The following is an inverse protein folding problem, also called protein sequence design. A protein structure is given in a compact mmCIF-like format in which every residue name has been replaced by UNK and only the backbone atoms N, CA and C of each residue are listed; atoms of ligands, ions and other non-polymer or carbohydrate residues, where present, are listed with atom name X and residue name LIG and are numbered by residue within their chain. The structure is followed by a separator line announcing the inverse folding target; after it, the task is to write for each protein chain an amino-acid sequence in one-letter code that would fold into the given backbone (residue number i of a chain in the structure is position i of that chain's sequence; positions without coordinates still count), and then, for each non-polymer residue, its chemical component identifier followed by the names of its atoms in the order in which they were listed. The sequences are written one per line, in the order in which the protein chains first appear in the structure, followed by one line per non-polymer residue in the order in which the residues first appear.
data_IF_512580993154
#
_entry.id   IF_512580993154
#
_cell.length_a   1.000
_cell.length_b   1.000
_cell.length_c   1.000
_cell.angle_alpha   90.00
_cell.angle_beta   90.00
_cell.angle_gamma   90.00
#
_symmetry.space_group_name_H-M   'P 1'
#
loop_
_entity.id
_entity.type
_entity.pdbx_description
1 polymer ?
#
# COMPACT_ATOMS: atom_id res chain seq x y z
N UNK A 1 67.35 -0.17 25.23
CA UNK A 1 68.25 0.27 23.59
C UNK A 1 67.02 -0.24 22.59
N UNK A 2 66.33 0.44 22.13
CA UNK A 2 66.94 1.03 21.11
C UNK A 2 66.51 -0.32 19.62
N UNK A 3 65.46 -0.40 19.06
CA UNK A 3 64.95 0.62 17.77
C UNK A 3 64.29 0.02 17.01
N UNK A 4 62.69 0.63 16.74
CA UNK A 4 62.01 0.41 15.20
C UNK A 4 62.83 0.74 14.32
N UNK A 5 62.48 0.60 12.98
CA UNK A 5 62.38 0.59 11.85
C UNK A 5 60.83 0.26 11.51
N UNK A 6 60.01 0.84 11.05
CA UNK A 6 59.50 1.11 9.94
C UNK A 6 59.46 0.14 8.26
N UNK A 7 57.80 -0.09 8.30
CA UNK A 7 57.47 -0.38 7.29
C UNK A 7 56.34 0.51 6.61
N UNK A 8 56.20 1.19 6.29
CA UNK A 8 54.62 2.16 5.57
C UNK A 8 54.03 1.75 5.45
N UNK A 9 52.50 1.85 5.28
CA UNK A 9 51.27 1.31 4.50
C UNK A 9 50.67 3.08 4.34
N UNK A 10 50.45 3.03 3.24
CA UNK A 10 49.89 4.32 2.62
C UNK A 10 48.48 4.80 3.16
N UNK A 11 48.24 6.29 3.32
CA UNK A 11 47.03 6.82 3.73
C UNK A 11 46.33 6.34 2.59
N UNK A 12 44.72 6.36 2.82
CA UNK A 12 43.64 5.93 1.98
C UNK A 12 42.97 6.95 2.69
N UNK A 13 42.85 8.49 2.87
CA UNK A 13 42.06 9.42 2.91
C UNK A 13 41.08 9.53 1.76
N UNK A 14 39.61 9.18 1.95
CA UNK A 14 38.65 9.38 1.17
C UNK A 14 37.50 8.52 1.80
N UNK A 15 37.11 8.55 2.69
CA UNK A 15 35.88 8.01 3.26
C UNK A 15 35.20 8.83 4.35
N UNK A 16 35.55 10.08 4.73
CA UNK A 16 35.12 11.33 6.10
C UNK A 16 34.47 12.56 5.12
N UNK A 17 33.17 11.88 4.30
CA UNK A 17 31.95 13.31 4.47
C UNK A 17 30.49 12.90 3.67
N UNK A 18 30.16 12.65 5.01
CA UNK A 18 28.81 12.21 5.17
C UNK A 18 28.56 11.57 6.14
N UNK A 19 29.06 12.37 7.46
CA UNK A 19 28.92 12.22 8.88
C UNK A 19 28.36 13.32 9.84
N UNK A 20 27.02 13.89 9.67
CA UNK A 20 26.79 14.81 10.47
C UNK A 20 27.24 14.66 11.91
N UNK A 21 27.59 15.79 12.24
CA UNK A 21 28.15 15.86 13.30
C UNK A 21 27.57 15.40 14.74
N UNK A 22 27.38 14.32 15.64
CA UNK A 22 27.47 14.00 16.99
C UNK A 22 28.24 14.57 18.05
N UNK A 23 27.86 15.59 18.36
CA UNK A 23 28.87 16.14 19.85
C UNK A 23 28.36 14.67 20.67
N UNK A 24 29.36 14.23 20.85
CA UNK A 24 29.88 13.14 21.74
C UNK A 24 29.89 13.98 23.26
N UNK A 25 29.26 14.96 23.65
CA UNK A 25 29.25 15.10 25.38
C UNK A 25 29.17 14.26 26.12
N UNK A 26 29.75 13.68 27.03
CA UNK A 26 29.71 12.42 27.64
C UNK A 26 28.61 12.75 29.43
N UNK A 27 27.80 10.92 29.05
CA UNK A 27 27.01 10.92 29.94
C UNK A 27 25.01 11.11 29.74
N UNK A 28 25.12 10.63 28.48
CA UNK A 28 23.62 9.36 28.70
C UNK A 28 24.12 8.86 27.23
N UNK A 29 24.36 7.53 26.67
CA UNK A 29 23.22 6.94 25.52
C UNK A 29 22.04 7.47 25.31
N UNK A 30 21.36 8.40 24.51
CA UNK A 30 20.39 8.41 24.22
C UNK A 30 20.16 7.35 23.46
N UNK A 31 19.14 6.33 23.60
CA UNK A 31 18.57 5.57 22.70
C UNK A 31 18.00 5.68 21.77
N UNK A 32 18.45 6.92 20.55
CA UNK A 32 18.21 7.50 19.71
C UNK A 32 17.94 6.68 18.28
N UNK A 33 17.18 6.74 17.78
CA UNK A 33 17.16 6.20 16.36
C UNK A 33 18.04 6.91 15.52
N UNK A 34 18.61 5.90 14.43
CA UNK A 34 19.39 6.84 13.50
C UNK A 34 18.86 7.60 12.18
N UNK A 35 17.52 7.61 12.25
CA UNK A 35 16.38 8.20 11.05
C UNK A 35 15.86 9.26 12.13
N UNK A 36 15.96 10.37 11.67
CA UNK A 36 16.03 11.74 11.77
C UNK A 36 14.37 11.38 11.43
N UNK A 37 13.31 10.99 10.73
CA UNK A 37 12.17 11.01 10.84
C UNK A 37 11.35 10.96 11.49
N UNK A 38 12.06 9.16 12.12
CA UNK A 38 11.62 8.40 13.36
C UNK A 38 11.54 9.69 14.16
N UNK A 39 12.96 10.11 14.58
CA UNK A 39 13.49 10.48 16.21
C UNK A 39 12.09 11.62 16.38
N UNK A 40 12.09 12.50 15.74
CA UNK A 40 10.88 13.86 15.60
C UNK A 40 9.74 13.19 15.48
N UNK A 41 9.06 11.72 15.59
CA UNK A 41 7.83 11.04 15.56
C UNK A 41 7.73 10.35 16.12
N UNK A 42 8.55 9.44 16.68
CA UNK A 42 8.34 8.81 17.29
C UNK A 42 9.00 8.75 19.29
N UNK A 43 8.55 8.94 20.21
CA UNK A 43 8.59 8.85 21.66
C UNK A 43 9.68 8.05 21.99
N UNK A 44 10.49 8.69 22.70
CA UNK A 44 11.94 7.34 23.23
C UNK A 44 11.33 6.61 24.26
N UNK A 45 10.23 7.12 25.30
CA UNK A 45 9.64 6.46 26.53
C UNK A 45 8.31 5.87 25.69
N UNK A 46 8.42 4.98 26.93
CA UNK A 46 6.76 3.77 27.18
C UNK A 46 6.60 4.36 28.49
N UNK A 47 5.78 3.09 28.96
CA UNK A 47 4.81 2.98 29.94
C UNK A 47 4.26 1.39 30.17
N UNK A 48 5.12 0.65 30.39
CA UNK A 48 4.85 -1.01 29.95
C UNK A 48 3.61 -1.57 30.93
N UNK A 49 2.92 -0.02 32.12
CA UNK A 49 1.86 -0.98 32.82
C UNK A 49 0.72 -0.43 31.89
N UNK A 50 0.67 0.30 31.18
CA UNK A 50 -0.67 0.17 30.51
C UNK A 50 -1.25 -0.68 29.66
N UNK A 51 -2.44 -1.07 30.00
CA UNK A 51 -3.12 -2.35 29.41
C UNK A 51 -3.60 -2.40 27.83
N UNK A 52 -3.40 -3.67 27.24
CA UNK A 52 -3.12 -3.53 25.52
C UNK A 52 -4.15 -4.37 24.81
N UNK A 53 -4.18 -5.59 25.70
CA UNK A 53 -5.20 -6.45 25.20
C UNK A 53 -6.25 -6.35 26.04
N UNK A 54 -7.63 -5.55 25.72
CA UNK A 54 -8.89 -5.46 26.42
C UNK A 54 -9.44 -5.77 25.78
N UNK A 55 -10.58 -5.98 26.57
CA UNK A 55 -12.48 -6.11 25.91
C UNK A 55 -12.41 -5.48 24.68
N UNK A 56 -12.69 -4.00 24.82
CA UNK A 56 -12.37 -2.78 23.90
C UNK A 56 -11.44 -3.28 22.78
N UNK A 57 -10.35 -3.46 22.81
CA UNK A 57 -9.37 -3.99 21.57
C UNK A 57 -10.17 -5.36 20.72
N UNK A 58 -10.02 -6.67 21.30
CA UNK A 58 -10.86 -7.08 20.34
C UNK A 58 -12.19 -6.83 19.63
N UNK A 59 -13.54 -6.16 20.52
CA UNK A 59 -14.37 -5.87 19.78
C UNK A 59 -14.11 -4.76 18.85
N UNK A 60 -13.90 -4.14 18.70
CA UNK A 60 -13.05 -2.48 18.37
C UNK A 60 -12.67 -3.14 16.80
N UNK A 61 -11.18 -3.93 17.54
CA UNK A 61 -10.26 -4.52 16.45
C UNK A 61 -10.90 -5.10 15.41
N UNK A 62 -11.54 -6.56 15.93
CA UNK A 62 -12.44 -7.23 15.04
C UNK A 62 -13.58 -6.63 14.06
N UNK A 63 -14.27 -5.83 14.73
CA UNK A 63 -15.73 -5.04 14.09
C UNK A 63 -14.50 -4.03 13.08
N UNK A 64 -13.51 -3.55 13.00
CA UNK A 64 -13.34 -2.72 12.20
C UNK A 64 -12.22 -3.62 11.50
N UNK A 65 -11.61 -4.62 11.65
CA UNK A 65 -10.76 -5.62 10.67
C UNK A 65 -12.07 -6.10 9.57
N UNK A 66 -13.29 -6.86 9.72
CA UNK A 66 -14.43 -7.06 9.09
C UNK A 66 -15.17 -5.68 8.34
N UNK A 67 -15.08 -5.00 9.31
CA UNK A 67 -16.08 -3.63 7.91
C UNK A 67 -14.71 -2.99 7.10
N UNK A 68 -13.12 -3.15 7.14
CA UNK A 68 -12.43 -2.41 5.89
C UNK A 68 -12.05 -3.37 5.36
N UNK A 69 -12.55 -4.85 5.66
CA UNK A 69 -12.03 -5.54 4.59
C UNK A 69 -13.18 -6.06 3.67
N UNK A 70 -14.75 -5.75 4.30
CA UNK A 70 -15.66 -6.20 3.18
C UNK A 70 -15.64 -4.50 2.33
N UNK A 71 -15.67 -3.25 2.50
CA UNK A 71 -15.88 -2.24 1.83
C UNK A 71 -14.36 -2.45 0.92
N UNK A 72 -13.09 -2.14 1.33
CA UNK A 72 -12.34 -2.77 0.51
C UNK A 72 -12.24 -3.38 -0.51
N UNK A 73 -13.03 -4.70 -0.50
CA UNK A 73 -13.15 -5.90 -1.53
C UNK A 73 -14.49 -5.34 -2.08
N UNK A 74 -15.27 -4.42 -1.99
CA UNK A 74 -16.27 -4.28 -2.15
C UNK A 74 -15.55 -3.18 -3.76
N UNK A 75 -14.77 -2.02 -2.91
CA UNK A 75 -14.14 -1.00 -3.75
C UNK A 75 -13.35 -1.39 -4.77
N UNK A 76 -12.68 -2.92 -4.92
CA UNK A 76 -11.55 -3.62 -5.48
C UNK A 76 -12.37 -4.10 -6.85
N UNK A 77 -13.75 -3.62 -6.52
CA UNK A 77 -14.32 -4.19 -8.33
C UNK A 77 -14.96 -3.03 -8.86
N UNK A 78 -14.86 -1.43 -8.35
CA UNK A 78 -15.03 -0.36 -9.26
C UNK A 78 -13.66 -0.57 -10.31
N UNK A 79 -13.99 0.57 -11.62
CA UNK A 79 -13.43 0.82 -12.41
C UNK A 79 -12.35 1.66 -12.11
N UNK A 80 -12.54 3.18 -11.05
CA UNK A 80 -11.91 3.61 -10.75
C UNK A 80 -11.58 3.01 -9.27
N UNK A 81 -10.94 2.29 -8.66
CA UNK A 81 -10.04 1.89 -7.51
C UNK A 81 -10.38 2.90 -6.31
N UNK A 82 -11.40 2.76 -5.42
CA UNK A 82 -11.62 3.03 -3.65
C UNK A 82 -10.58 2.30 -3.18
N UNK A 83 -9.57 2.85 -2.11
CA UNK A 83 -9.03 2.19 -1.10
C UNK A 83 -9.45 3.20 0.16
N UNK A 84 -9.66 2.27 1.38
CA UNK A 84 -9.45 2.94 2.77
C UNK A 84 -9.06 2.71 3.73
N UNK A 85 -7.39 3.28 4.07
CA UNK A 85 -7.03 2.81 5.04
C UNK A 85 -7.23 2.52 6.41
N UNK A 86 -6.57 2.36 7.34
CA UNK A 86 -6.40 2.10 8.43
C UNK A 86 -5.92 3.09 9.39
N UNK A 87 -6.11 4.37 8.81
CA UNK A 87 -6.27 5.66 8.97
C UNK A 87 -7.50 6.17 9.42
N UNK A 88 -8.58 5.48 8.80
CA UNK A 88 -9.93 6.15 9.21
C UNK A 88 -10.36 5.06 10.33
N UNK A 89 -10.11 3.75 10.49
CA UNK A 89 -10.70 3.16 11.70
C UNK A 89 -9.79 3.59 12.77
N UNK A 90 -8.68 4.44 12.92
CA UNK A 90 -7.81 5.01 13.84
C UNK A 90 -8.51 6.49 13.88
N UNK A 91 -9.11 7.24 13.17
CA UNK A 91 -9.89 8.26 13.66
C UNK A 91 -11.19 7.87 14.51
N UNK A 92 -12.04 6.76 13.55
CA UNK A 92 -13.83 6.63 14.32
C UNK A 92 -12.98 5.92 15.93
N UNK A 93 -12.58 4.78 15.89
CA UNK A 93 -12.32 3.79 17.23
C UNK A 93 -11.83 4.84 18.20
N UNK A 94 -11.78 6.20 18.31
CA UNK A 94 -11.07 7.14 19.48
C UNK A 94 -12.33 7.46 19.91
N UNK A 95 -13.19 8.13 19.29
CA UNK A 95 -14.48 8.76 20.25
C UNK A 95 -15.68 7.23 20.84
N UNK A 96 -15.36 6.07 20.14
CA UNK A 96 -15.95 5.03 20.41
C UNK A 96 -15.46 4.19 21.44
N UNK A 97 -14.04 4.11 21.92
CA UNK A 97 -13.01 3.35 22.66
C UNK A 97 -13.28 4.49 23.91
N UNK A 98 -13.33 5.86 23.84
CA UNK A 98 -13.73 6.64 24.75
C UNK A 98 -14.80 6.78 25.26
N UNK A 99 -15.54 6.47 24.35
CA UNK A 99 -17.41 6.42 25.39
C UNK A 99 -17.23 5.07 25.90
N UNK A 100 -16.82 3.65 25.22
CA UNK A 100 -16.95 2.12 25.88
C UNK A 100 -16.01 2.57 27.33
N UNK A 101 -15.21 3.15 27.12
CA UNK A 101 -14.50 3.17 28.62
C UNK A 101 -15.26 4.22 29.35
N UNK A 102 -16.08 4.95 28.88
CA UNK A 102 -16.73 5.75 29.92
C UNK A 102 -18.13 4.84 30.75
N UNK A 103 -18.71 3.92 29.85
CA UNK A 103 -20.09 3.21 29.93
C UNK A 103 -20.00 1.94 30.17
N UNK A 104 -18.83 1.19 29.78
CA UNK A 104 -18.26 -0.05 30.58
C UNK A 104 -18.38 -0.37 31.62
N UNK A 105 -18.81 -1.14 32.53
CA UNK A 105 -18.86 -1.66 34.12
C UNK A 105 -16.74 -2.10 34.11
N UNK A 106 -16.17 -1.25 35.07
CA UNK A 106 -15.06 -2.19 35.87
C UNK A 106 -15.23 -3.01 36.71
N UNK A 107 -16.32 -4.12 36.50
CA UNK A 107 -16.24 -4.98 37.49
C UNK A 107 -15.39 -6.23 37.19
N UNK A 108 -14.77 -7.12 38.03
CA UNK A 108 -14.22 -8.17 37.33
C UNK A 108 -14.97 -8.97 37.03
N UNK A 109 -15.42 -9.32 36.45
CA UNK A 109 -15.66 -10.89 35.34
C UNK A 109 -14.92 -12.41 36.04
N UNK A 110 -14.76 -13.06 36.81
CA UNK A 110 -14.63 -14.44 36.68
C UNK A 110 -15.18 -15.55 36.00
N UNK A 111 -14.39 -15.80 35.74
CA UNK A 111 -14.95 -17.42 34.53
C UNK A 111 -15.12 -18.25 35.45
N UNK A 112 -16.49 -18.81 34.93
CA UNK A 112 -16.80 -19.84 35.52
C UNK A 112 -16.31 -21.36 35.47
N UNK A 113 -15.75 -22.06 36.25
CA UNK A 113 -14.74 -23.05 36.29
C UNK A 113 -13.48 -22.93 36.23
N UNK A 114 -12.81 -21.78 36.05
CA UNK A 114 -11.55 -21.11 36.20
C UNK A 114 -10.78 -20.04 36.88
N UNK A 115 -10.02 -19.81 37.52
CA UNK A 115 -9.02 -19.44 38.20
C UNK A 115 -8.65 -17.78 37.54
N UNK A 116 -9.52 -17.66 36.26
CA UNK A 116 -9.36 -16.39 35.53
C UNK A 116 -10.42 -15.44 35.83
N UNK A 117 -9.77 -14.38 35.79
CA UNK A 117 -11.00 -12.92 35.98
C UNK A 117 -10.59 -11.88 34.85
N UNK A 118 -11.22 -11.69 34.30
CA UNK A 118 -11.00 -10.46 33.31
C UNK A 118 -12.12 -8.90 33.47
N UNK A 119 -11.69 -7.82 33.09
CA UNK A 119 -12.84 -6.75 33.23
C UNK A 119 -12.92 -6.40 32.17
N UNK A 120 -14.00 -6.35 31.86
CA UNK A 120 -14.53 -5.16 30.18
C UNK A 120 -14.19 -3.65 30.43
N UNK A 121 -13.39 -3.21 31.79
CA UNK A 121 -13.30 -2.10 31.79
C UNK A 121 -11.51 -1.58 32.38
N UNK A 122 -10.93 -2.38 32.13
CA UNK A 122 -9.79 -2.46 32.86
C UNK A 122 -9.35 -1.10 33.37
N UNK A 123 -9.33 0.02 32.90
CA UNK A 123 -9.08 1.58 32.68
C UNK A 123 -9.58 2.27 31.52
N UNK A 124 -8.95 3.47 31.79
CA UNK A 124 -9.54 4.37 30.36
C UNK A 124 -8.79 4.16 29.20
N UNK A 125 -9.32 4.52 28.45
CA UNK A 125 -8.94 4.06 26.61
C UNK A 125 -7.77 5.09 26.34
N UNK A 126 -6.29 4.06 26.22
CA UNK A 126 -5.11 4.11 26.76
C UNK A 126 -4.40 4.17 24.92
N UNK A 127 -3.13 4.57 24.08
CA UNK A 127 -2.52 4.82 23.04
C UNK A 127 -2.61 3.11 22.57
N UNK A 128 -1.92 2.42 23.75
CA UNK A 128 -2.04 1.04 23.00
C UNK A 128 -2.96 0.05 23.10
N UNK A 129 -4.33 0.44 23.38
CA UNK A 129 -5.03 -0.40 22.88
C UNK A 129 -5.55 0.60 21.65
N UNK A 130 -5.43 1.55 21.31
CA UNK A 130 -5.92 2.30 19.78
C UNK A 130 -5.17 1.36 18.74
N UNK A 131 -3.67 1.44 19.38
CA UNK A 131 -3.28 1.15 18.11
C UNK A 131 -2.77 -0.39 17.78
N UNK A 132 -3.29 -1.28 18.72
CA UNK A 132 -3.75 -2.83 18.76
C UNK A 132 -4.88 -2.36 17.53
N UNK A 133 -5.93 -2.13 17.81
CA UNK A 133 -7.58 -1.95 17.45
C UNK A 133 -6.97 -1.53 15.53
N UNK A 134 -5.83 -0.72 15.63
CA UNK A 134 -5.53 -0.07 14.31
C UNK A 134 -5.04 -1.26 13.98
N UNK A 135 -3.59 -1.91 14.42
CA UNK A 135 -3.03 -3.14 13.42
C UNK A 135 -4.27 -4.34 13.21
N UNK A 136 -5.23 -4.54 14.14
CA UNK A 136 -6.43 -5.01 13.29
C UNK A 136 -7.09 -4.63 11.98
N UNK A 137 -7.91 -3.35 12.02
CA UNK A 137 -8.17 -2.64 11.00
C UNK A 137 -7.53 -2.40 9.66
N UNK A 138 -5.56 -2.99 9.86
CA UNK A 138 -5.10 -2.66 9.02
C UNK A 138 -4.71 -4.00 7.82
N UNK A 139 -5.12 -5.42 8.98
CA UNK A 139 -5.08 -6.66 8.72
C UNK A 139 -6.23 -6.37 7.58
N UNK A 140 -7.66 -6.03 7.85
CA UNK A 140 -8.86 -5.98 7.39
C UNK A 140 -8.33 -5.11 5.94
N UNK A 141 -7.64 -4.15 5.99
CA UNK A 141 -7.55 -3.12 4.63
C UNK A 141 -6.86 -3.62 3.86
N UNK A 142 -6.03 -4.24 3.65
CA UNK A 142 -4.73 -4.96 3.04
C UNK A 142 -5.39 -5.68 1.96
N UNK A 143 -6.81 -6.50 1.88
CA UNK A 143 -6.89 -7.21 1.16
C UNK A 143 -6.24 -8.65 1.29
N UNK A 144 -6.72 -9.68 0.14
CA UNK A 144 -6.39 -10.97 0.04
C UNK A 144 -6.34 -11.76 -1.50
N UNK A 145 -5.06 -11.59 -2.18
CA UNK A 145 -4.90 -11.76 -2.84
C UNK A 145 -5.22 -13.19 -3.64
N UNK A 146 -5.74 -14.19 -3.03
CA UNK A 146 -6.10 -15.41 -3.01
C UNK A 146 -7.67 -15.47 -3.58
N UNK A 147 -8.54 -14.21 -3.21
CA UNK A 147 -9.85 -13.88 -3.06
C UNK A 147 -10.11 -13.88 -4.91
N UNK A 148 -8.63 -13.34 -5.29
CA UNK A 148 -9.18 -13.28 -7.18
C UNK A 148 -8.97 -14.72 -7.92
N UNK A 149 -8.29 -15.71 -7.39
CA UNK A 149 -8.50 -16.95 -7.87
C UNK A 149 -10.11 -17.36 -7.86
N UNK A 150 -10.71 -17.34 -6.84
CA UNK A 150 -12.02 -17.43 -6.72
C UNK A 150 -12.71 -16.93 -7.86
N UNK A 151 -12.95 -15.36 -7.67
CA UNK A 151 -13.43 -14.78 -8.45
C UNK A 151 -13.20 -14.93 -9.82
N UNK A 152 -12.42 -15.28 -10.20
CA UNK A 152 -11.94 -15.43 -11.61
C UNK A 152 -12.88 -16.48 -12.22
N UNK A 153 -12.85 -17.85 -11.43
CA UNK A 153 -13.68 -18.88 -11.74
C UNK A 153 -15.08 -18.63 -11.58
N UNK A 154 -15.83 -18.19 -10.82
CA UNK A 154 -16.93 -17.54 -10.49
C UNK A 154 -17.46 -16.91 -11.80
N UNK A 155 -16.62 -15.82 -12.02
CA UNK A 155 -16.98 -14.46 -12.59
C UNK A 155 -17.07 -14.56 -14.36
N UNK A 156 -15.42 -15.59 -14.39
CA UNK A 156 -15.67 -15.53 -15.98
C UNK A 156 -15.11 -16.84 -16.60
N UNK A 157 -15.19 -17.69 -15.50
CA UNK A 157 -15.20 -19.57 -16.14
C UNK A 157 -16.75 -19.99 -15.71
N UNK A 158 -17.51 -19.11 -15.06
CA UNK A 158 -19.17 -19.43 -14.80
C UNK A 158 -19.11 -20.99 -13.63
N UNK A 159 -17.74 -21.21 -12.88
CA UNK A 159 -18.33 -22.59 -12.37
C UNK A 159 -17.69 -22.06 -10.88
N UNK A 160 -18.53 -23.01 -9.84
CA UNK A 160 -18.40 -23.00 -8.36
C UNK A 160 -17.65 -23.48 -8.11
N UNK A 161 -16.81 -23.22 -7.37
CA UNK A 161 -15.80 -23.59 -6.63
C UNK A 161 -16.59 -23.78 -5.14
N UNK A 162 -15.93 -24.87 -4.35
CA UNK A 162 -16.74 -25.32 -3.51
C UNK A 162 -16.48 -24.43 -2.11
N UNK A 163 -17.08 -23.81 -1.43
CA UNK A 163 -16.74 -22.80 -0.46
C UNK A 163 -15.71 -23.20 0.69
N UNK A 164 -15.53 -24.30 1.41
CA UNK A 164 -14.25 -24.74 2.27
C UNK A 164 -13.30 -24.80 1.22
N UNK A 165 -13.48 -25.24 0.03
CA UNK A 165 -12.06 -25.38 -0.53
C UNK A 165 -11.68 -24.11 -0.96
N UNK A 166 -12.22 -22.87 -1.46
CA UNK A 166 -11.62 -21.75 -1.44
C UNK A 166 -11.30 -20.55 -0.26
N UNK A 167 -12.20 -20.98 0.73
CA UNK A 167 -11.94 -20.32 2.08
C UNK A 167 -10.57 -21.30 2.75
N UNK A 168 -10.21 -22.42 2.52
CA UNK A 168 -8.89 -23.03 2.78
C UNK A 168 -7.77 -22.75 1.51
N UNK A 169 -8.04 -22.42 0.64
CA UNK A 169 -6.58 -21.69 -0.24
C UNK A 169 -6.37 -20.56 0.10
N UNK A 170 -7.92 -19.59 0.51
CA UNK A 170 -7.55 -18.47 1.21
C UNK A 170 -6.39 -18.25 1.78
N UNK A 171 -7.21 -18.97 3.22
CA UNK A 171 -6.29 -18.90 4.21
C UNK A 171 -4.79 -19.27 4.47
N UNK A 172 -4.67 -20.24 3.69
CA UNK A 172 -3.30 -20.99 3.11
C UNK A 172 -2.04 -20.04 2.55
N UNK A 173 -3.11 -19.17 1.84
CA UNK A 173 -2.42 -18.34 1.16
C UNK A 173 -1.64 -17.16 2.48
N UNK A 174 -2.62 -16.49 3.15
CA UNK A 174 -2.53 -15.70 4.21
C UNK A 174 -1.44 -15.95 5.23
N UNK A 175 -1.49 -17.27 6.03
CA UNK A 175 -0.81 -18.02 6.45
C UNK A 175 0.29 -18.07 5.94
N UNK A 176 1.09 -18.01 4.47
CA UNK A 176 2.04 -18.31 4.32
C UNK A 176 2.59 -17.00 4.11
N UNK A 177 1.82 -15.74 3.67
CA UNK A 177 2.11 -14.61 3.86
C UNK A 177 3.04 -13.84 5.34
N UNK A 178 2.05 -14.25 6.53
CA UNK A 178 2.25 -14.37 8.14
C UNK A 178 3.66 -15.21 7.88
N UNK A 179 3.97 -16.22 7.56
CA UNK A 179 4.83 -16.59 7.89
C UNK A 179 6.42 -16.15 7.12
N UNK A 180 6.51 -15.85 5.96
CA UNK A 180 7.51 -15.19 5.37
C UNK A 180 7.95 -13.63 6.60
N UNK A 181 6.62 -12.93 6.73
CA UNK A 181 6.87 -11.82 7.57
C UNK A 181 7.63 -12.05 9.18
N UNK A 182 6.95 -13.04 9.66
CA UNK A 182 7.48 -13.83 10.53
C UNK A 182 9.45 -14.22 10.71
N UNK A 183 9.85 -15.19 9.40
CA UNK A 183 10.74 -15.59 9.11
C UNK A 183 11.95 -14.20 8.78
N UNK A 184 11.34 -13.01 8.69
CA UNK A 184 11.87 -12.02 7.87
C UNK A 184 12.26 -10.44 8.91
N UNK A 185 11.21 -10.76 10.00
CA UNK A 185 11.01 -9.96 11.50
C UNK A 185 12.05 -9.56 11.97
N UNK A 186 13.27 -10.10 11.84
CA UNK A 186 14.36 -9.66 12.89
C UNK A 186 15.49 -8.51 11.69
N UNK A 187 15.45 -8.90 10.26
CA UNK A 187 16.33 -7.50 9.57
C UNK A 187 14.26 -6.45 8.73
N UNK A 188 13.72 -6.69 9.32
CA UNK A 188 12.57 -5.76 8.33
C UNK A 188 11.99 -5.27 9.49
N UNK A 189 11.88 -5.66 10.90
CA UNK A 189 11.46 -4.95 11.97
C UNK A 189 12.25 -4.81 13.06
N UNK A 190 13.35 -5.65 13.33
CA UNK A 190 13.78 -5.62 14.66
C UNK A 190 15.29 -4.30 14.20
N UNK A 191 15.32 -4.20 13.10
CA UNK A 191 16.96 -3.56 12.85
C UNK A 191 16.20 -2.06 12.73
N UNK A 192 16.73 -0.96 13.37
CA UNK A 192 16.80 0.54 13.89
C UNK A 192 17.02 1.12 12.14
N UNK A 193 17.75 0.74 11.20
CA UNK A 193 18.03 1.62 10.05
C UNK A 193 16.61 0.56 8.62
N UNK A 194 15.96 -0.05 9.28
CA UNK A 194 14.89 -0.60 8.58
C UNK A 194 13.51 0.42 8.91
N UNK A 195 13.07 1.03 8.04
CA UNK A 195 11.86 1.86 8.83
C UNK A 195 10.84 2.11 7.65
N UNK A 196 9.70 2.22 8.53
CA UNK A 196 8.48 2.34 6.55
C UNK A 196 8.22 3.34 6.65
N UNK A 197 8.02 4.52 5.77
CA UNK A 197 7.69 5.73 6.04
C UNK A 197 6.00 5.91 6.38
N UNK A 198 5.36 5.32 5.94
CA UNK A 198 4.04 5.26 6.01
C UNK A 198 3.24 5.23 7.39
N UNK A 199 3.94 4.06 8.25
CA UNK A 199 3.84 3.78 9.43
C UNK A 199 4.15 5.55 10.47
N UNK A 200 4.74 5.96 10.09
CA UNK A 200 5.23 7.48 10.63
C UNK A 200 4.23 8.62 10.78
N UNK A 201 3.38 8.34 9.26
CA UNK A 201 1.93 8.69 9.18
C UNK A 201 0.94 8.72 10.55
N UNK A 202 1.07 7.20 11.12
CA UNK A 202 -0.31 6.47 11.83
C UNK A 202 0.07 7.02 13.23
N UNK A 203 1.62 6.88 13.60
CA UNK A 203 2.50 7.58 14.57
C UNK A 203 2.20 8.97 15.12
N UNK A 204 2.33 9.52 14.19
CA UNK A 204 1.66 10.84 14.02
C UNK A 204 0.40 11.32 14.59
N UNK A 205 -0.36 11.02 14.34
CA UNK A 205 -1.59 10.72 14.21
C UNK A 205 -2.23 10.16 15.47
N UNK A 206 -1.78 9.06 16.09
CA UNK A 206 -1.99 8.80 17.09
C UNK A 206 -1.83 9.74 18.17
N UNK A 207 -0.07 10.61 17.75
CA UNK A 207 0.62 11.72 19.04
C UNK A 207 -0.78 12.74 19.69
N UNK A 208 -1.08 13.00 17.82
CA UNK A 208 -1.90 14.29 17.73
C UNK A 208 -3.17 13.66 18.35
N UNK A 209 -3.70 12.97 18.53
CA UNK A 209 -5.01 12.05 19.28
C UNK A 209 -4.95 11.98 21.00
N UNK A 210 -3.60 11.78 21.27
CA UNK A 210 -3.58 11.22 22.52
C UNK A 210 -2.92 12.33 23.22
N UNK A 211 -1.78 12.97 22.72
CA UNK A 211 -0.71 13.98 23.75
C UNK A 211 -1.86 15.08 23.71
N UNK A 212 -1.36 15.67 25.28
CA UNK A 212 -1.54 16.63 25.82
C UNK A 212 -1.23 17.89 25.26
N UNK A 213 -1.48 18.56 23.99
CA UNK A 213 -0.34 20.01 23.79
C UNK A 213 -1.00 21.00 24.11
N UNK A 214 -0.26 21.43 24.67
CA UNK A 214 -0.25 23.09 25.15
C UNK A 214 -0.69 23.60 24.24
N UNK A 215 -1.20 24.66 24.04
CA UNK A 215 -1.28 25.70 22.59
C UNK A 215 -0.22 26.44 22.63
N UNK A 216 0.92 26.49 21.10
CA UNK A 216 1.64 27.85 21.18
C UNK A 216 1.03 28.78 20.82
N UNK A 217 1.48 30.06 21.50
CA UNK A 217 1.29 31.37 21.28
C UNK A 217 0.93 31.93 19.53
N UNK A 218 -0.36 32.40 19.76
CA UNK A 218 -0.32 32.63 17.78
C UNK A 218 -0.53 31.60 17.23
N UNK A 219 -0.81 30.42 17.12
CA UNK A 219 -0.47 29.12 16.75
C UNK A 219 -2.28 28.18 16.78
N UNK A 220 -2.15 26.98 15.73
CA UNK A 220 -3.31 25.78 15.52
C UNK A 220 -2.48 25.14 16.46
N UNK A 221 -3.12 24.61 17.34
CA UNK A 221 -3.06 22.93 17.65
C UNK A 221 -2.67 22.04 16.68
N UNK A 222 -2.69 20.94 16.54
CA UNK A 222 -2.09 19.67 15.78
C UNK A 222 -3.59 19.28 15.75
N UNK A 223 -4.55 19.04 16.88
CA UNK A 223 -5.76 19.03 16.75
C UNK A 223 -6.37 19.85 15.67
N UNK A 224 -6.62 20.94 15.96
CA UNK A 224 -7.21 21.99 15.35
C UNK A 224 -6.99 22.31 13.81
N UNK A 225 -5.58 21.96 13.31
CA UNK A 225 -4.88 22.02 11.95
C UNK A 225 -5.46 20.70 11.65
N UNK A 226 -5.71 19.51 12.23
CA UNK A 226 -6.24 18.02 11.56
C UNK A 226 -7.84 18.58 11.33
N UNK A 227 -8.45 19.17 12.45
CA UNK A 227 -9.90 18.91 12.03
C UNK A 227 -10.42 20.00 10.68
N UNK A 228 -9.28 20.94 10.61
CA UNK A 228 -9.26 21.86 9.49
C UNK A 228 -9.27 21.54 7.85
N UNK A 229 -8.30 20.89 8.30
CA UNK A 229 -7.83 19.39 7.04
C UNK A 229 -8.99 18.71 7.08
N UNK A 230 -9.29 18.15 7.98
CA UNK A 230 -10.24 17.16 7.63
C UNK A 230 -11.72 17.23 6.79
N UNK A 231 -12.08 18.43 7.64
CA UNK A 231 -13.61 19.55 7.43
C UNK A 231 -13.15 20.01 5.81
N UNK A 232 -11.92 20.34 5.60
CA UNK A 232 -11.91 20.89 4.70
C UNK A 232 -11.82 19.79 3.38
N UNK A 233 -10.98 18.94 3.30
CA UNK A 233 -10.60 18.06 2.26
C UNK A 233 -12.30 17.16 2.12
N UNK A 234 -12.77 16.89 3.39
CA UNK A 234 -14.28 16.38 2.95
C UNK A 234 -15.35 17.06 2.42
N UNK A 235 -15.50 18.48 2.45
CA UNK A 235 -15.98 19.42 1.42
C UNK A 235 -15.54 19.42 0.33
N UNK A 236 -14.34 19.83 -0.25
CA UNK A 236 -13.47 19.22 -1.12
C UNK A 236 -14.12 17.87 -2.03
N UNK A 237 -13.51 16.72 -1.66
CA UNK A 237 -14.31 15.81 -2.23
C UNK A 237 -15.50 16.01 -3.17
N UNK A 238 -16.28 16.48 -2.43
CA UNK A 238 -17.58 16.67 -3.01
C UNK A 238 -17.57 17.25 -4.81
N UNK A 239 -16.72 18.00 -4.86
CA UNK A 239 -16.39 18.47 -5.93
C UNK A 239 -15.63 17.83 -7.27
N UNK A 240 -14.91 17.07 -7.37
CA UNK A 240 -14.67 15.68 -8.21
C UNK A 240 -15.37 14.94 -7.89
N UNK A 241 -15.82 14.43 -6.63
CA UNK A 241 -16.90 13.28 -6.71
C UNK A 241 -18.29 13.41 -7.17
N UNK A 242 -18.72 14.46 -6.78
CA UNK A 242 -20.05 14.11 -7.42
C UNK A 242 -20.69 15.42 -8.58
N UNK A 243 -20.35 16.73 -8.55
CA UNK A 243 -20.11 18.25 -8.95
C UNK A 243 -19.55 18.53 -10.32
N UNK A 244 -18.18 17.57 -10.17
CA UNK A 244 -17.50 17.89 -11.59
C UNK A 244 -16.72 16.49 -11.52
N UNK A 245 -16.89 15.62 -12.04
CA UNK A 245 -16.12 14.23 -11.96
C UNK A 245 -15.82 14.17 -13.12
N UNK A 246 -14.85 15.43 -13.67
CA UNK A 246 -14.15 15.38 -14.96
C UNK A 246 -12.85 16.02 -14.46
N UNK A 247 -13.19 16.33 -12.86
CA UNK A 247 -11.66 17.27 -12.58
C UNK A 247 -10.81 15.49 -11.95
N UNK A 248 -11.40 14.55 -12.27
CA UNK A 248 -10.61 13.11 -11.62
C UNK A 248 -9.40 13.15 -13.12
N UNK A 249 -10.09 13.62 -14.38
CA UNK A 249 -8.84 13.35 -15.54
C UNK A 249 -8.88 14.69 -16.33
N UNK A 250 -8.37 15.80 -15.96
CA UNK A 250 -8.09 16.69 -17.14
C UNK A 250 -7.39 16.08 -18.21
N UNK A 251 -7.62 15.96 -19.39
CA UNK A 251 -6.67 15.29 -20.53
C UNK A 251 -6.51 16.58 -21.59
N UNK A 252 -5.64 17.71 -21.09
CA UNK A 252 -5.64 18.46 -21.83
C UNK A 252 -4.92 18.24 -23.47
N UNK A 253 -4.02 17.66 -24.11
CA UNK A 253 -4.04 17.30 -25.01
C UNK A 253 -5.48 16.65 -25.98
N UNK A 254 -6.46 16.34 -24.95
CA UNK A 254 -8.00 15.48 -25.54
C UNK A 254 -8.39 16.92 -25.72
N UNK A 255 -8.38 17.94 -25.20
CA UNK A 255 -9.17 19.29 -25.74
C UNK A 255 -8.42 20.21 -26.51
N UNK A 256 -7.51 19.95 -26.90
CA UNK A 256 -6.67 20.98 -27.72
C UNK A 256 -6.77 20.04 -29.00
N UNK A 257 -7.09 18.53 -29.04
CA UNK A 257 -6.75 18.10 -30.60
C UNK A 257 -8.55 16.78 -30.30
N UNK A 258 -9.63 17.60 -30.13
CA UNK A 258 -10.73 16.75 -30.48
C UNK A 258 -11.25 15.79 -31.50
N UNK A 259 -10.96 16.28 -32.43
CA UNK A 259 -10.94 15.29 -33.47
C UNK A 259 -9.72 14.02 -34.00
N UNK A 260 -8.82 14.36 -33.52
CA UNK A 260 -7.80 13.36 -33.90
C UNK A 260 -7.70 12.22 -32.67
N UNK A 261 -7.77 11.22 -33.38
CA UNK A 261 -7.78 9.57 -32.73
C UNK A 261 -6.19 9.39 -32.29
N UNK A 262 -5.06 10.02 -32.22
CA UNK A 262 -4.01 9.53 -32.11
C UNK A 262 -3.94 10.55 -30.92
N UNK A 263 -4.42 11.95 -30.91
CA UNK A 263 -4.10 12.61 -29.80
C UNK A 263 -4.99 12.39 -28.72
N UNK A 264 -6.24 11.99 -28.70
CA UNK A 264 -6.92 11.24 -27.86
C UNK A 264 -6.80 9.53 -27.04
N UNK A 265 -5.33 8.86 -28.12
CA UNK A 265 -5.23 8.07 -27.47
C UNK A 265 -3.73 7.88 -26.83
N UNK A 266 -3.19 8.58 -26.62
CA UNK A 266 -1.87 9.73 -26.20
C UNK A 266 -1.98 10.30 -24.95
N UNK A 267 -3.09 11.28 -25.61
CA UNK A 267 -3.65 12.29 -24.08
C UNK A 267 -4.40 11.53 -23.25
N UNK A 268 -5.53 10.65 -23.44
CA UNK A 268 -6.08 10.47 -22.22
C UNK A 268 -5.96 9.15 -21.38
N UNK A 269 -6.27 10.38 -19.57
CA UNK A 269 -5.81 9.48 -18.96
C UNK A 269 -6.86 8.48 -18.38
N UNK A 270 -7.30 8.30 -18.80
CA UNK A 270 -8.55 7.35 -18.48
C UNK A 270 -8.64 5.76 -19.53
N UNK A 271 -8.03 5.92 -20.68
CA UNK A 271 -8.14 5.35 -22.13
C UNK A 271 -6.79 5.27 -22.80
N UNK A 272 -6.11 5.93 -22.48
CA UNK A 272 -4.80 6.55 -23.37
C UNK A 272 -3.38 6.46 -21.90
N UNK A 273 -2.27 6.77 -22.86
CA UNK A 273 -1.08 7.03 -22.24
C UNK A 273 -1.04 7.80 -21.25
N UNK A 274 -1.88 9.06 -21.29
CA UNK A 274 -2.23 10.22 -20.04
C UNK A 274 -1.39 11.67 -20.56
N UNK A 275 -0.52 11.53 -21.59
CA UNK A 275 0.07 12.49 -22.25
C UNK A 275 -0.57 13.88 -21.57
N UNK A 276 -0.03 15.14 -20.77
CA UNK A 276 -0.41 16.27 -20.26
C UNK A 276 -2.02 15.78 -20.01
N UNK A 277 -1.81 14.78 -19.41
CA UNK A 277 -3.65 14.51 -18.12
C UNK A 277 -3.06 14.64 -16.62
N UNK A 278 -3.79 15.29 -16.18
CA UNK A 278 -3.78 15.33 -14.51
C UNK A 278 -4.78 15.70 -13.76
N UNK A 279 -5.37 14.84 -12.94
CA UNK A 279 -6.24 14.19 -12.01
C UNK A 279 -6.10 15.67 -10.70
N UNK A 280 -7.07 16.90 -10.59
CA UNK A 280 -7.90 17.16 -9.21
C UNK A 280 -8.15 16.50 -8.30
N UNK A 281 -8.29 15.58 -8.22
CA UNK A 281 -9.16 14.33 -7.69
C UNK A 281 -8.17 13.87 -7.03
N UNK A 282 -8.26 13.75 -5.12
CA UNK A 282 -6.99 13.14 -4.22
C UNK A 282 -7.53 11.55 -4.55
N UNK A 283 -8.41 10.93 -4.61
CA UNK A 283 -8.74 9.41 -4.67
C UNK A 283 -8.48 9.17 -6.09
N UNK A 284 -8.39 9.88 -7.15
CA UNK A 284 -7.44 9.23 -8.29
C UNK A 284 -6.01 9.15 -8.09
N UNK A 285 -5.65 10.39 -7.56
CA UNK A 285 -4.25 10.61 -7.20
C UNK A 285 -3.61 9.09 -6.64
N UNK A 286 -4.09 9.38 -5.74
CA UNK A 286 -3.40 8.14 -4.37
C UNK A 286 -4.31 6.73 -4.18
N UNK A 287 -5.42 6.64 -5.02
CA UNK A 287 -6.32 5.56 -5.26
C UNK A 287 -5.35 4.24 -5.39
N UNK A 288 -4.24 4.06 -6.25
CA UNK A 288 -3.31 3.55 -7.20
C UNK A 288 -1.96 3.37 -6.32
N UNK A 289 -1.26 4.38 -5.88
CA UNK A 289 -0.10 4.19 -5.81
C UNK A 289 0.25 4.68 -4.04
N UNK A 290 -0.94 5.18 -3.74
CA UNK A 290 -0.73 5.43 -2.06
C UNK A 290 -0.54 6.74 -2.45
N UNK A 291 -0.54 7.28 -0.68
CA UNK A 291 -0.24 8.42 -1.14
C UNK A 291 1.03 9.10 -0.92
N UNK A 292 1.31 9.89 -1.75
CA UNK A 292 2.61 10.67 -1.85
C UNK A 292 3.36 11.80 -1.06
N UNK A 293 2.45 11.89 -0.10
CA UNK A 293 3.01 12.79 1.41
C UNK A 293 3.29 11.76 2.13
N UNK A 294 3.47 10.74 2.24
CA UNK A 294 4.46 9.56 2.86
C UNK A 294 5.55 9.02 2.51
N UNK A 295 5.43 9.38 1.19
CA UNK A 295 6.76 8.90 0.39
C UNK A 295 7.71 9.88 0.10
N UNK A 296 8.97 9.10 0.59
CA UNK A 296 10.01 10.29 0.16
C UNK A 296 10.37 10.67 -1.14
N UNK A 297 11.22 11.43 -1.34
CA UNK A 297 11.27 12.60 -2.60
C UNK A 297 11.70 11.31 -3.99
N UNK A 298 13.56 10.90 -3.26
CA UNK A 298 13.74 10.54 -3.74
C UNK A 298 13.03 9.24 -4.58
N UNK A 299 12.28 8.10 -4.30
CA UNK A 299 11.34 7.22 -4.04
C UNK A 299 10.35 7.40 -5.38
N UNK A 300 9.36 8.75 -4.90
CA UNK A 300 9.02 9.60 -5.74
C UNK A 300 9.56 9.84 -7.42
N UNK A 301 10.85 10.25 -7.41
CA UNK A 301 11.84 11.02 -8.54
C UNK A 301 11.83 9.68 -8.81
N UNK A 302 12.24 8.66 -8.81
CA UNK A 302 13.13 7.21 -9.13
C UNK A 302 11.60 6.60 -9.77
N UNK A 303 10.03 6.47 -9.44
CA UNK A 303 9.09 5.83 -9.80
C UNK A 303 8.59 6.47 -11.01
N UNK A 304 8.87 8.43 -10.91
CA UNK A 304 8.41 8.88 -11.99
C UNK A 304 9.21 8.42 -13.24
N UNK A 305 10.64 8.54 -12.93
CA UNK A 305 11.34 8.08 -13.87
C UNK A 305 11.25 7.10 -14.74
N UNK A 306 11.11 6.01 -13.99
CA UNK A 306 11.03 4.72 -14.15
C UNK A 306 9.31 5.16 -15.50
N UNK A 307 8.28 5.68 -15.34
CA UNK A 307 6.97 5.82 -15.48
C UNK A 307 7.17 6.61 -16.97
N UNK A 308 8.20 7.51 -16.53
CA UNK A 308 8.47 8.31 -17.87
C UNK A 308 8.99 7.69 -19.15
N UNK A 309 10.14 6.82 -18.49
CA UNK A 309 10.73 5.62 -19.46
C UNK A 309 10.08 4.55 -20.14
N UNK A 310 9.38 3.95 -19.38
CA UNK A 310 8.22 3.05 -19.36
C UNK A 310 7.26 2.88 -20.48
N UNK A 311 5.82 4.24 -19.97
CA UNK A 311 5.18 4.63 -20.87
C UNK A 311 5.61 5.34 -22.23
N UNK A 312 6.73 6.31 -21.94
CA UNK A 312 6.29 7.07 -23.14
C UNK A 312 8.04 7.00 -24.16
N UNK A 313 8.58 6.09 -23.47
CA UNK A 313 10.07 5.66 -24.00
C UNK A 313 9.89 4.28 -24.96
N UNK A 314 9.68 3.57 -23.94
CA UNK A 314 9.87 2.16 -24.68
C UNK A 314 8.47 1.27 -25.13
N UNK A 315 7.36 2.04 -24.85
CA UNK A 315 5.70 1.29 -25.01
C UNK A 315 5.55 2.16 -26.25
N UNK A 316 6.24 3.15 -26.83
CA UNK A 316 6.11 4.05 -28.25
C UNK A 316 7.23 3.57 -29.24
N UNK A 317 7.92 3.11 -28.82
CA UNK A 317 9.47 2.09 -29.50
C UNK A 317 9.04 1.06 -30.07
N UNK A 318 8.00 -0.30 -29.00
CA UNK A 318 7.63 -1.20 -29.68
C UNK A 318 6.43 -1.28 -30.18
N UNK A 319 5.37 -0.15 -29.75
CA UNK A 319 4.24 -0.29 -30.35
C UNK A 319 4.31 0.34 -32.02
N UNK A 320 5.17 1.15 -32.42
CA UNK A 320 4.93 2.01 -33.88
C UNK A 320 6.41 1.12 -34.74
N UNK A 321 7.19 0.91 -33.66
CA UNK A 321 7.96 -0.28 -34.61
C UNK A 321 7.26 -2.00 -35.07
N UNK A 322 6.00 -1.80 -34.80
CA UNK A 322 5.27 -3.30 -34.74
C UNK A 322 6.33 -4.31 -33.89
N UNK A 323 6.76 -4.21 -32.76
CA UNK A 323 7.15 -5.39 -31.93
C UNK A 323 6.08 -6.66 -31.97
N UNK A 324 6.47 -7.52 -32.27
CA UNK A 324 5.27 -8.70 -32.13
C UNK A 324 3.89 -8.31 -32.76
N UNK A 325 3.72 -7.86 -33.81
CA UNK A 325 2.40 -7.61 -34.56
C UNK A 325 1.57 -6.22 -33.49
N UNK A 326 2.48 -5.88 -32.48
CA UNK A 326 1.40 -4.58 -31.36
C UNK A 326 0.36 -3.96 -32.45
N UNK A 327 0.82 -3.48 -33.74
CA UNK A 327 -0.47 -3.15 -34.13
C UNK A 327 -1.89 -3.18 -34.47
N UNK A 328 -1.63 -4.43 -34.08
CA UNK A 328 -2.45 -5.68 -34.59
C UNK A 328 -3.99 -5.42 -33.22
N UNK A 329 -3.05 -4.69 -32.00
CA UNK A 329 -4.09 -4.70 -31.13
C UNK A 329 -4.23 -3.50 -30.24
N UNK A 330 -5.49 -3.00 -29.42
CA UNK A 330 -5.23 -1.50 -28.65
C UNK A 330 -4.42 -1.21 -27.76
N UNK A 331 -3.46 -0.09 -28.08
CA UNK A 331 -2.11 0.31 -27.01
C UNK A 331 -2.51 0.26 -26.44
N UNK A 332 -3.52 0.35 -25.73
CA UNK A 332 -4.33 0.78 -23.95
C UNK A 332 -5.23 -0.58 -24.07
N UNK A 333 -4.92 -1.79 -23.29
CA UNK A 333 -5.88 -3.17 -23.16
C UNK A 333 -5.76 -3.73 -22.31
N UNK A 334 -6.58 -3.89 -20.85
CA UNK A 334 -6.32 -5.33 -19.93
C UNK A 334 -7.13 -6.67 -21.16
N UNK A 335 -7.41 -5.96 -22.07
CA UNK A 335 -8.39 -7.68 -22.50
C UNK A 335 -6.88 -8.61 -23.13
N UNK A 336 -7.48 -10.02 -23.29
CA UNK A 336 -6.62 -11.10 -24.11
C UNK A 336 -7.33 -10.78 -25.75
N UNK A 337 -6.64 -10.90 -26.60
CA UNK A 337 -6.64 -11.28 -28.10
C UNK A 337 -6.72 -12.19 -28.73
N UNK A 338 -7.42 -13.03 -30.10
CA UNK A 338 -7.06 -13.85 -30.87
C UNK A 338 -5.51 -13.04 -31.86
N UNK A 339 -5.17 -14.41 -32.69
CA UNK A 339 -4.93 -14.99 -34.01
C UNK A 339 -5.70 -13.72 -35.14
N UNK A 340 -6.46 -12.86 -34.79
CA UNK A 340 -7.45 -12.06 -35.72
C UNK A 340 -7.31 -10.75 -35.13
N UNK A 341 -6.99 -10.05 -34.02
CA UNK A 341 -7.09 -8.96 -32.96
C UNK A 341 -8.34 -8.75 -32.70
N UNK A 342 -9.56 -9.72 -32.35
CA UNK A 342 -10.66 -9.97 -31.84
C UNK A 342 -10.36 -10.66 -30.02
N UNK A 343 -10.96 -9.90 -29.44
CA UNK A 343 -10.93 -10.77 -27.79
C UNK A 343 -11.08 -12.16 -27.68
N UNK A 344 -10.10 -12.44 -27.28
CA UNK A 344 -10.06 -14.02 -26.78
C UNK A 344 -11.11 -14.49 -26.44
N UNK A 345 -11.54 -15.64 -27.33
CA UNK A 345 -12.57 -16.23 -27.16
C UNK A 345 -13.04 -17.54 -25.94
N UNK A 346 -12.54 -17.75 -24.62
CA UNK A 346 -12.44 -18.52 -23.75
C UNK A 346 -13.19 -19.97 -23.74
N UNK A 347 -14.11 -20.03 -24.29
CA UNK A 347 -15.12 -21.18 -24.75
C UNK A 347 -15.18 -21.92 -25.71
N UNK A 348 -14.26 -21.35 -26.62
CA UNK A 348 -13.98 -22.57 -27.52
C UNK A 348 -12.78 -23.13 -27.24
N UNK A 349 -11.84 -22.94 -26.12
CA UNK A 349 -10.81 -23.92 -25.75
C UNK A 349 -10.85 -24.44 -24.34
N UNK A 350 -11.66 -24.19 -23.66
CA UNK A 350 -11.96 -24.77 -22.29
C UNK A 350 -13.38 -25.94 -22.66
N UNK A 351 -13.11 -26.98 -22.19
CA UNK A 351 -13.81 -28.03 -22.03
C UNK A 351 -14.71 -28.02 -20.40
N UNK A 352 -15.93 -27.23 -21.05
CA UNK A 352 -16.71 -26.93 -19.70
C UNK A 352 -16.61 -28.43 -18.56
N UNK A 353 -16.69 -29.40 -18.88
CA UNK A 353 -17.13 -30.77 -18.23
C UNK A 353 -15.58 -31.42 -17.09
N UNK A 354 -14.87 -31.03 -17.81
CA UNK A 354 -13.54 -31.83 -17.03
C UNK A 354 -12.71 -30.36 -16.71
N UNK A 355 -12.71 -29.10 -16.79
CA UNK A 355 -12.31 -27.71 -16.22
C UNK A 355 -10.91 -28.21 -17.14
N UNK A 356 -10.79 -28.56 -17.85
CA UNK A 356 -9.15 -28.51 -18.79
C UNK A 356 -9.07 -28.10 -20.21
N UNK A 357 -8.10 -27.41 -20.50
CA UNK A 357 -7.60 -26.95 -22.01
C UNK A 357 -7.97 -27.95 -22.86
N UNK A 358 -8.78 -27.88 -23.92
CA UNK A 358 -9.01 -28.74 -25.05
C UNK A 358 -7.62 -28.54 -26.01
N UNK A 359 -6.78 -28.64 -26.13
CA UNK A 359 -5.33 -28.28 -26.55
C UNK A 359 -5.27 -28.52 -27.91
N UNK A 360 -6.55 -29.62 -28.65
CA UNK A 360 -7.13 -29.50 -30.22
C UNK A 360 -7.35 -28.26 -30.72
N UNK A 361 -8.14 -28.03 -30.20
CA UNK A 361 -9.57 -26.59 -30.31
C UNK A 361 -8.31 -25.61 -30.12
N UNK A 362 -7.57 -25.57 -28.95
CA UNK A 362 -6.56 -24.46 -28.92
C UNK A 362 -5.84 -24.23 -30.23
N UNK A 363 -4.89 -25.30 -30.42
CA UNK A 363 -4.33 -25.33 -31.88
C UNK A 363 -4.97 -24.68 -33.22
N UNK A 364 -5.82 -25.21 -33.31
CA UNK A 364 -6.93 -24.98 -34.43
C UNK A 364 -7.39 -23.30 -34.30
N UNK A 365 -7.70 -22.87 -33.35
CA UNK A 365 -8.59 -21.48 -32.85
C UNK A 365 -7.59 -20.71 -32.99
N UNK A 366 -6.31 -20.17 -31.97
CA UNK A 366 -5.58 -19.36 -31.41
C UNK A 366 -4.27 -19.37 -30.64
N UNK A 367 -3.70 -19.42 -30.32
CA UNK A 367 -2.75 -18.71 -30.14
C UNK A 367 -3.19 -16.91 -28.96
N UNK A 368 -2.95 -17.13 -27.51
CA UNK A 368 -3.23 -16.05 -26.73
C UNK A 368 -2.07 -14.58 -26.78
N UNK A 369 -2.75 -13.47 -27.46
CA UNK A 369 -2.04 -12.31 -27.47
C UNK A 369 -2.66 -11.16 -26.65
N UNK A 370 -1.15 -10.42 -26.23
CA UNK A 370 -1.50 -9.66 -25.37
C UNK A 370 -1.45 -8.14 -25.93
N UNK A 371 -1.93 -7.07 -25.65
CA UNK A 371 -1.84 -5.83 -25.94
C UNK A 371 -0.27 -5.39 -25.58
N UNK A 372 0.30 -4.34 -26.39
CA UNK A 372 2.04 -4.40 -25.46
C UNK A 372 2.10 -3.65 -24.39
N UNK A 373 0.82 -2.89 -23.82
CA UNK A 373 1.85 -2.47 -22.48
C UNK A 373 0.94 -3.60 -21.52
N UNK A 374 0.01 -4.29 -22.00
CA UNK A 374 -0.20 -5.23 -20.72
C UNK A 374 1.40 -6.58 -21.34
N UNK A 375 1.60 -6.85 -22.05
CA UNK A 375 2.95 -7.33 -22.06
C UNK A 375 4.01 -6.93 -21.32
N UNK A 376 4.68 -5.72 -21.31
CA UNK A 376 5.60 -4.79 -20.39
C UNK A 376 5.08 -5.09 -19.20
N UNK A 377 3.70 -4.55 -19.02
CA UNK A 377 3.71 -4.73 -17.53
C UNK A 377 3.81 -5.59 -16.50
N UNK A 378 3.89 -6.57 -17.49
CA UNK A 378 3.49 -8.18 -16.94
C UNK A 378 5.28 -8.80 -17.11
N UNK A 379 6.14 -8.59 -17.84
CA UNK A 379 7.47 -8.31 -17.99
C UNK A 379 7.98 -7.27 -16.33
N UNK A 380 7.66 -6.52 -16.66
CA UNK A 380 8.26 -5.95 -15.49
C UNK A 380 7.68 -6.34 -14.12
N UNK A 381 6.62 -6.69 -14.18
CA UNK A 381 6.08 -7.58 -12.70
C UNK A 381 7.29 -8.64 -12.21
N UNK A 382 7.82 -9.23 -13.76
CA UNK A 382 8.71 -10.33 -13.05
C UNK A 382 10.26 -9.59 -12.74
N UNK A 383 10.39 -8.72 -13.40
CA UNK A 383 11.95 -8.18 -12.90
C UNK A 383 11.30 -7.27 -11.85
N UNK A 384 10.64 -6.89 -11.37
CA UNK A 384 10.89 -6.46 -10.02
C UNK A 384 11.21 -7.54 -9.07
N UNK A 385 11.34 -8.56 -8.87
CA UNK A 385 11.56 -9.56 -8.21
C UNK A 385 13.12 -9.66 -8.10
N UNK A 386 13.90 -9.90 -9.29
CA UNK A 386 14.95 -9.64 -9.67
C UNK A 386 16.03 -8.14 -9.39
N UNK A 387 15.32 -7.52 -9.99
CA UNK A 387 15.96 -6.07 -9.67
C UNK A 387 15.70 -5.34 -7.72
N UNK A 388 14.93 -6.36 -7.14
CA UNK A 388 15.40 -6.41 -5.37
C UNK A 388 16.76 -6.95 -4.98
N UNK A 389 16.92 -8.03 -5.68
CA UNK A 389 18.00 -8.65 -5.30
C UNK A 389 19.34 -7.80 -5.99
N UNK A 390 19.32 -7.54 -7.69
CA UNK A 390 20.29 -6.37 -7.77
C UNK A 390 20.57 -5.31 -6.82
N UNK A 391 19.34 -4.51 -6.37
CA UNK A 391 19.33 -3.37 -5.84
C UNK A 391 20.48 -3.59 -4.31
N UNK A 392 19.89 -4.76 -3.62
CA UNK A 392 20.54 -5.39 -2.57
C UNK A 392 21.80 -5.76 -2.58
N UNK A 393 22.16 -6.59 -3.76
CA UNK A 393 23.76 -6.67 -3.98
C UNK A 393 24.56 -5.13 -4.36
N UNK A 394 23.98 -4.34 -5.29
CA UNK A 394 24.78 -3.09 -5.54
C UNK A 394 24.72 -1.62 -4.46
N UNK A 395 23.76 -1.89 -3.64
CA UNK A 395 23.71 -0.71 -2.31
C UNK A 395 23.90 -1.41 -0.72
N UNK A 396 23.79 -2.88 -0.73
CA UNK A 396 24.35 -3.43 0.65
C UNK A 396 25.34 -4.57 0.47
N UNK A 397 25.61 -4.98 -0.53
CA UNK A 397 26.43 -5.98 -1.28
C UNK A 397 27.96 -5.83 -0.30
N UNK A 398 28.71 -4.58 0.37
CA UNK A 398 29.69 -4.18 0.54
C UNK A 398 30.28 -4.03 1.39
#
# INVERSE_FOLDING_TARGET
MGSNGEDEVPNSKSLQKHQTSIDLDGDKEVDDSPIEEVRLTVPITDDPSLPALTFRTWVLGIISCCLLSFVNQFFGYRQNHLHVGSISAQILVLPIGKLMAATLPSKQIQVAFTKWSFSLNPGPFNLKEHVLITIFASCGASGVSAVSIYIIVKAFYHRSLNLVAATLLIQTSQLLGYGWAGLFRKYLVDSAYMWWPSNLVQVSLFRALHDHEKRPRGGLTRMQFFLIVFISSFAYYVVPGYLFPSLSALSFVCWLWKDSTTAQKLGSGLQGLGIGSFGLDWSTVAGFLGSPLATPFFVIANILVGILLFLYVLIPIAYWSNAYEAKRFPLFSAHTFDSTGQIYNITRILNEKAFDLDIVDYDKYSKLYLSIIFAFIYGLSFAFLTASISHVALFDGK
#
